data_IF_956347226871
#
_entry.id   IF_956347226871
#
_cell.length_a   1.000
_cell.length_b   1.000
_cell.length_c   1.000
_cell.angle_alpha   90.00
_cell.angle_beta   90.00
_cell.angle_gamma   90.00
#
_symmetry.space_group_name_H-M   'P 1'
#
loop_
_entity.id
_entity.type
_entity.pdbx_description
1 polymer ?
#
# COMPACT_ATOMS: atom_id res chain seq x y z
N UNK A 1 -4.65 16.60 4.45
CA UNK A 1 -3.45 15.46 4.76
C UNK A 1 -2.93 16.20 5.89
N UNK A 2 -2.35 17.33 5.74
CA UNK A 2 -1.48 17.73 6.87
C UNK A 2 -2.49 17.51 8.64
N UNK A 3 -3.61 17.69 8.39
CA UNK A 3 -4.38 17.74 9.75
C UNK A 3 -4.41 16.67 10.40
N UNK A 4 -4.54 15.47 9.14
CA UNK A 4 -4.27 13.87 9.39
C UNK A 4 -3.19 13.47 10.24
N UNK A 5 -2.24 13.84 9.82
CA UNK A 5 -0.71 13.25 9.98
C UNK A 5 -0.30 13.65 11.99
N UNK A 6 -0.88 14.63 11.97
CA UNK A 6 -0.57 14.97 13.61
C UNK A 6 -1.53 14.28 14.51
N UNK A 7 -2.45 13.19 13.89
CA UNK A 7 -3.56 12.41 14.88
C UNK A 7 -3.95 11.02 14.52
N UNK A 8 -3.56 11.02 13.51
CA UNK A 8 -3.64 8.88 13.03
C UNK A 8 -2.69 8.33 13.44
N UNK A 9 -2.95 7.61 14.30
CA UNK A 9 -2.68 6.51 14.68
C UNK A 9 -3.01 4.92 13.56
N UNK A 10 -2.70 4.88 13.36
CA UNK A 10 -2.58 4.00 11.86
C UNK A 10 -2.83 2.45 12.10
N UNK A 11 -2.98 1.94 13.06
CA UNK A 11 -3.40 0.48 14.00
C UNK A 11 -4.85 1.35 14.44
N UNK A 12 -5.20 2.24 14.75
CA UNK A 12 -6.27 2.77 15.51
C UNK A 12 -7.42 2.86 14.46
N UNK A 13 -7.16 3.60 14.07
CA UNK A 13 -7.53 4.33 12.59
C UNK A 13 -8.04 4.00 12.07
N UNK A 14 -7.40 2.95 10.88
CA UNK A 14 -7.50 2.50 9.90
C UNK A 14 -7.75 0.85 10.02
N UNK A 15 -7.83 0.30 11.02
CA UNK A 15 -8.00 -0.92 11.87
C UNK A 15 -6.17 -2.10 10.56
N UNK A 16 -5.11 -1.05 10.87
CA UNK A 16 -4.15 -1.79 10.30
C UNK A 16 -3.97 -2.98 11.34
N UNK A 17 -3.54 -4.04 10.82
CA UNK A 17 -3.11 -5.27 11.81
C UNK A 17 -2.27 -5.15 12.56
N UNK A 18 -1.90 -5.06 14.09
CA UNK A 18 -1.44 -4.84 15.10
C UNK A 18 -0.64 -5.58 15.01
N UNK A 19 -0.17 -6.66 14.85
CA UNK A 19 0.78 -7.51 14.42
C UNK A 19 1.88 -7.22 13.51
N UNK A 20 1.46 -6.49 11.85
CA UNK A 20 2.21 -5.81 11.35
C UNK A 20 2.87 -5.08 12.40
N UNK A 21 4.64 -5.38 12.00
CA UNK A 21 5.63 -4.27 12.91
C UNK A 21 5.93 -3.32 11.61
N UNK A 22 5.13 -2.28 11.35
CA UNK A 22 5.96 -1.96 10.30
C UNK A 22 6.73 -0.69 10.10
N UNK A 23 8.00 -0.69 9.88
CA UNK A 23 9.44 0.21 10.19
C UNK A 23 9.01 1.34 8.94
N UNK A 24 8.81 2.66 9.51
CA UNK A 24 8.90 3.63 8.76
C UNK A 24 9.64 3.92 7.74
N UNK A 25 11.16 2.92 7.70
CA UNK A 25 11.87 2.85 6.13
C UNK A 25 10.81 2.27 5.33
N UNK A 26 9.84 1.50 5.20
CA UNK A 26 9.46 0.28 4.43
C UNK A 26 8.22 1.47 3.70
N UNK A 27 7.29 2.22 4.65
CA UNK A 27 6.61 3.25 4.03
C UNK A 27 7.20 4.34 3.12
N UNK A 28 8.82 4.69 3.49
CA UNK A 28 9.12 5.45 2.45
C UNK A 28 9.72 5.46 1.28
N UNK A 29 10.02 3.56 1.20
CA UNK A 29 10.25 3.37 0.04
C UNK A 29 8.89 3.04 -0.61
N UNK A 30 7.98 2.45 -0.40
CA UNK A 30 6.61 2.58 -1.51
C UNK A 30 6.40 4.12 -1.86
N UNK A 31 6.81 5.12 -0.76
CA UNK A 31 6.40 6.56 -1.04
C UNK A 31 7.18 6.76 -2.16
N UNK A 32 8.12 6.83 -2.16
CA UNK A 32 9.98 6.88 -2.86
C UNK A 32 9.25 6.53 -4.40
N UNK A 33 9.03 5.35 -4.67
CA UNK A 33 8.12 4.79 -5.84
C UNK A 33 6.80 5.68 -6.27
N UNK A 34 6.41 5.84 -5.49
CA UNK A 34 4.57 6.58 -5.89
C UNK A 34 5.72 7.92 -6.12
N UNK A 35 6.23 8.32 -5.78
CA UNK A 35 6.54 9.97 -6.29
C UNK A 35 7.32 9.43 -7.57
N UNK A 36 7.57 8.60 -8.14
CA UNK A 36 8.00 8.52 -9.57
C UNK A 36 6.95 8.72 -10.88
N UNK A 37 5.72 8.90 -10.04
CA UNK A 37 4.80 9.40 -11.00
C UNK A 37 4.42 10.35 -12.02
N UNK A 38 5.49 11.37 -11.27
CA UNK A 38 5.30 12.54 -11.95
C UNK A 38 6.37 12.65 -13.10
N UNK A 39 7.40 11.42 -13.24
CA UNK A 39 8.35 11.41 -14.45
C UNK A 39 7.33 10.50 -15.70
N UNK A 40 6.60 9.75 -15.54
CA UNK A 40 5.44 8.90 -15.95
C UNK A 40 4.63 10.01 -16.94
N UNK A 41 4.90 9.97 -18.17
CA UNK A 41 3.84 11.17 -18.73
C UNK A 41 2.37 10.38 -19.58
N UNK A 42 2.69 8.90 -20.04
CA UNK A 42 1.46 7.67 -20.10
C UNK A 42 0.18 7.52 -18.97
N UNK A 43 -0.67 7.45 -19.66
CA UNK A 43 -1.37 6.85 -18.30
C UNK A 43 -1.31 5.24 -18.02
N UNK A 44 -0.60 4.72 -19.20
CA UNK A 44 -0.33 3.20 -18.95
C UNK A 44 1.12 3.06 -18.05
N UNK A 45 2.47 3.61 -18.47
CA UNK A 45 2.82 3.64 -16.96
C UNK A 45 2.75 4.05 -15.65
N UNK A 46 1.75 5.44 -15.74
CA UNK A 46 1.53 5.78 -14.34
C UNK A 46 0.91 4.58 -13.55
N UNK A 47 0.15 4.03 -14.31
CA UNK A 47 -0.77 2.51 -13.96
C UNK A 47 0.39 1.21 -13.86
N UNK A 48 1.29 0.77 -14.42
CA UNK A 48 2.35 0.37 -14.08
C UNK A 48 3.11 0.65 -12.87
N UNK A 49 3.35 1.95 -12.36
CA UNK A 49 3.83 2.76 -11.71
C UNK A 49 3.22 1.75 -9.96
N UNK A 50 2.02 2.63 -10.26
CA UNK A 50 0.65 2.14 -9.39
C UNK A 50 0.93 0.92 -9.15
N UNK A 51 0.55 -0.08 -9.76
CA UNK A 51 0.76 -1.62 -9.71
C UNK A 51 1.73 -2.33 -8.96
N UNK A 52 2.92 -1.49 -9.51
CA UNK A 52 4.06 -1.36 -8.60
C UNK A 52 4.45 -1.66 -7.46
N UNK A 53 3.68 -0.26 -6.57
CA UNK A 53 3.32 0.11 -5.35
C UNK A 53 3.09 -0.92 -4.63
N UNK A 54 2.10 -1.20 -5.02
CA UNK A 54 1.15 -2.40 -4.66
C UNK A 54 1.73 -3.79 -4.62
N UNK A 55 2.20 -4.30 -5.27
CA UNK A 55 3.19 -5.28 -5.26
C UNK A 55 4.36 -4.92 -4.24
N UNK A 56 5.03 -4.44 -4.30
CA UNK A 56 6.18 -3.75 -2.98
C UNK A 56 5.48 -3.73 -2.03
N UNK A 57 4.41 -3.25 -1.55
CA UNK A 57 3.99 -3.21 -0.67
C UNK A 57 3.08 -4.19 -0.04
N UNK A 58 2.63 -5.31 -0.71
CA UNK A 58 2.16 -6.83 -0.45
C UNK A 58 3.27 -7.67 -0.34
N UNK A 59 4.62 -7.57 -0.52
CA UNK A 59 5.85 -8.05 -0.39
C UNK A 59 6.27 -8.26 0.81
N UNK A 60 5.91 -6.74 1.42
CA UNK A 60 6.84 -6.27 2.60
C UNK A 60 5.45 -6.62 3.75
N UNK A 61 4.22 -6.53 3.61
CA UNK A 61 3.20 -7.03 4.18
C UNK A 61 3.14 -8.76 4.51
N UNK A 62 3.73 -9.71 3.78
CA UNK A 62 3.97 -11.03 3.35
C UNK A 62 5.21 -11.62 4.62
N UNK A 63 6.36 -10.83 4.06
CA UNK A 63 7.63 -10.56 4.81
C UNK A 63 7.73 -10.82 6.52
N UNK A 64 6.63 -9.51 6.50
CA UNK A 64 6.48 -9.21 8.30
C UNK A 64 5.97 -10.30 8.82
N UNK A 65 4.38 -10.87 7.69
CA UNK A 65 3.87 -12.08 8.52
C UNK A 65 4.92 -12.90 8.68
N UNK A 66 5.64 -13.47 8.01
CA UNK A 66 6.25 -14.46 8.28
C UNK A 66 7.63 -14.78 8.98
N UNK A 67 7.96 -12.76 9.66
CA UNK A 67 8.67 -12.79 10.65
C UNK A 67 8.20 -13.09 11.93
N UNK A 68 6.97 -12.25 12.15
CA UNK A 68 6.14 -12.44 13.30
C UNK A 68 5.59 -14.54 13.60
N UNK A 69 5.48 -15.04 12.39
CA UNK A 69 4.81 -16.52 12.70
C UNK A 69 6.52 -17.25 12.91
N UNK A 70 7.64 -16.87 13.43
CA UNK A 70 8.53 -17.59 13.35
C UNK A 70 9.14 -17.95 15.34
N UNK A 71 8.16 -18.77 15.74
CA UNK A 71 8.75 -18.80 17.13
C UNK A 71 10.44 -19.07 17.03
N UNK A 72 11.05 -18.29 17.85
CA UNK A 72 12.56 -18.44 18.17
C UNK A 72 13.13 -20.03 17.77
N UNK A 73 13.02 -20.41 16.72
CA UNK A 73 14.26 -21.64 16.65
C UNK A 73 15.54 -21.16 16.39
N UNK A 74 16.99 -21.28 17.31
CA UNK A 74 17.96 -21.04 16.93
C UNK A 74 18.71 -21.52 15.69
N UNK A 75 19.29 -20.73 14.98
CA UNK A 75 20.20 -21.26 14.05
C UNK A 75 20.89 -22.48 14.14
N UNK A 76 20.11 -23.29 14.00
CA UNK A 76 20.93 -24.64 13.80
C UNK A 76 21.41 -24.91 12.01
N UNK A 77 22.63 -24.06 11.27
CA UNK A 77 23.16 -24.27 10.17
C UNK A 77 23.06 -25.95 9.93
N UNK A 78 21.92 -26.17 9.05
CA UNK A 78 22.59 -27.49 7.66
C UNK A 78 21.81 -26.84 6.51
N UNK A 79 22.79 -27.08 5.70
CA UNK A 79 22.36 -26.94 4.37
C UNK A 79 21.46 -27.81 4.20
N UNK A 80 20.19 -27.90 3.23
CA UNK A 80 19.53 -28.57 2.47
C UNK A 80 18.54 -28.14 1.40
N UNK A 81 18.16 -28.31 0.32
CA UNK A 81 17.47 -27.32 -1.12
C UNK A 81 15.82 -28.41 0.13
N UNK A 82 15.11 -27.36 0.20
CA UNK A 82 13.68 -27.85 0.13
C UNK A 82 12.79 -26.69 -0.30
N UNK A 83 12.64 -26.78 -1.68
CA UNK A 83 10.90 -26.49 -1.96
C UNK A 83 10.43 -25.72 -1.65
N UNK A 84 9.66 -24.57 -2.36
CA UNK A 84 8.63 -24.09 -2.43
C UNK A 84 7.58 -24.05 -1.66
N UNK A 85 7.76 -24.08 -0.46
CA UNK A 85 6.56 -23.96 0.76
C UNK A 85 5.57 -23.21 0.72
N UNK A 86 4.48 -23.03 -0.62
CA UNK A 86 3.85 -21.82 -0.56
C UNK A 86 2.92 -22.47 1.13
N UNK A 87 3.62 -21.26 1.91
CA UNK A 87 2.72 -21.36 3.23
C UNK A 87 1.58 -20.31 3.61
N UNK A 88 0.70 -20.94 3.04
CA UNK A 88 -0.46 -20.47 2.97
C UNK A 88 -0.90 -19.69 4.05
N UNK A 89 0.12 -19.81 5.26
CA UNK A 89 -0.99 -18.39 6.35
C UNK A 89 0.18 -17.25 5.97
N UNK A 90 0.73 -17.04 5.28
CA UNK A 90 0.96 -16.31 4.34
C UNK A 90 0.70 -15.07 3.54
N UNK A 91 -1.07 -15.50 3.09
CA UNK A 91 -1.84 -14.87 1.96
C UNK A 91 -1.61 -13.25 2.64
N UNK A 92 -1.75 -12.43 1.83
CA UNK A 92 -2.09 -10.87 1.91
C UNK A 92 -3.24 -10.48 1.41
N UNK A 93 -4.19 -9.98 2.14
CA UNK A 93 -5.64 -9.83 2.18
C UNK A 93 -5.53 -7.97 1.34
N UNK A 94 -6.71 -8.01 0.90
CA UNK A 94 -7.41 -6.28 0.94
C UNK A 94 -7.50 -5.84 2.42
N UNK A 95 -7.74 -6.49 3.49
CA UNK A 95 -7.78 -6.06 4.91
C UNK A 95 -6.32 -5.96 5.21
N UNK A 96 -5.24 -6.31 5.07
CA UNK A 96 -3.64 -5.73 5.23
C UNK A 96 -3.74 -4.60 4.40
N UNK A 97 -3.81 -5.01 3.26
CA UNK A 97 -3.48 -3.87 2.00
C UNK A 97 -3.98 -2.57 2.14
N UNK A 98 -5.34 -2.40 2.02
CA UNK A 98 -5.77 -1.27 1.96
C UNK A 98 -5.70 -0.26 3.26
N UNK A 99 -5.94 -0.70 4.41
CA UNK A 99 -4.99 0.24 5.49
C UNK A 99 -3.43 0.25 5.55
N UNK A 100 -2.52 -0.44 4.95
CA UNK A 100 -1.49 -0.09 4.62
C UNK A 100 -1.24 1.22 3.65
N UNK A 101 -1.45 0.58 2.42
CA UNK A 101 -1.96 1.78 1.59
C UNK A 101 -2.49 3.14 2.08
N UNK A 102 -3.66 3.29 2.89
CA UNK A 102 -3.85 4.52 3.37
C UNK A 102 -2.52 5.41 4.31
N UNK A 103 -2.08 4.30 5.04
CA UNK A 103 -1.07 5.12 5.86
C UNK A 103 0.32 5.12 5.26
N UNK A 104 0.95 5.11 3.54
CA UNK A 104 1.72 5.20 2.68
C UNK A 104 1.38 6.08 2.35
N UNK A 105 0.21 6.74 1.90
CA UNK A 105 -0.44 8.06 0.98
C UNK A 105 -0.30 9.19 2.67
N UNK A 106 -0.70 8.82 3.24
CA UNK A 106 -1.00 10.16 4.69
C UNK A 106 0.37 10.68 4.83
N UNK A 107 1.34 9.38 5.32
CA UNK A 107 3.01 9.90 5.63
C UNK A 107 3.99 10.34 4.68
N UNK A 108 3.86 9.51 3.42
CA UNK A 108 4.76 10.22 2.56
C UNK A 108 4.46 11.00 1.43
N UNK A 109 2.75 11.43 1.33
CA UNK A 109 2.15 12.42 0.71
C UNK A 109 2.62 12.53 -0.74
N UNK A 110 2.58 11.53 -1.70
CA UNK A 110 2.92 11.00 -2.78
C UNK A 110 2.29 12.51 -4.22
N UNK A 111 3.37 13.08 -4.25
CA UNK A 111 3.79 13.98 -5.62
C UNK A 111 2.76 13.43 -6.63
N UNK A 112 1.09 14.61 -7.36
CA UNK A 112 0.66 14.15 -8.25
C UNK A 112 -0.14 12.63 -8.18
N UNK A 113 -0.38 12.57 -7.46
CA UNK A 113 -0.97 10.87 -7.11
C UNK A 113 -2.56 11.14 -7.62
N UNK A 114 -3.28 12.34 -7.08
CA UNK A 114 -4.70 12.94 -7.76
C UNK A 114 -4.54 13.15 -8.97
N UNK A 115 -3.80 13.56 -9.36
CA UNK A 115 -3.67 14.10 -11.21
C UNK A 115 -3.53 12.94 -11.89
N UNK A 116 -2.41 12.21 -11.42
CA UNK A 116 -2.13 10.71 -11.72
C UNK A 116 -3.40 9.77 -11.99
N UNK A 117 -4.04 9.75 -11.25
CA UNK A 117 -5.15 9.27 -11.06
C UNK A 117 -6.60 9.46 -11.97
N UNK A 118 -6.60 10.71 -12.31
CA UNK A 118 -7.53 11.24 -12.81
C UNK A 118 -7.06 11.25 -14.02
N UNK A 119 -5.94 11.55 -14.75
CA UNK A 119 -5.37 10.94 -16.12
C UNK A 119 -5.29 9.80 -16.80
N UNK A 120 -5.22 8.41 -15.44
CA UNK A 120 -6.10 7.17 -16.42
C UNK A 120 -7.14 7.11 -16.37
N UNK A 121 -8.42 7.71 -15.33
CA UNK A 121 -9.54 7.85 -15.40
C UNK A 121 -10.33 8.28 -16.64
N UNK A 122 -9.51 9.39 -17.34
CA UNK A 122 -9.44 9.68 -18.74
C UNK A 122 -8.99 8.98 -19.88
N UNK A 123 -8.64 7.70 -20.06
CA UNK A 123 -9.00 6.97 -20.77
C UNK A 123 -9.65 6.67 -21.59
N UNK A 124 -9.86 6.23 -22.78
CA UNK A 124 -10.95 5.84 -23.11
C UNK A 124 -11.44 4.53 -23.69
N UNK A 125 -10.34 3.68 -22.44
CA UNK A 125 -10.52 2.19 -22.32
C UNK A 125 -9.41 1.73 -21.13
N UNK A 126 -9.97 2.29 -20.17
CA UNK A 126 -8.89 2.17 -18.71
C UNK A 126 -9.54 0.70 -18.57
N UNK A 127 -8.51 -0.33 -18.28
CA UNK A 127 -8.68 -1.80 -17.98
C UNK A 127 -9.24 -2.02 -16.75
N UNK A 128 -10.15 -2.59 -17.37
CA UNK A 128 -11.50 -3.26 -16.74
C UNK A 128 -11.72 -4.30 -15.71
N UNK A 129 -10.42 -4.98 -15.65
CA UNK A 129 -9.97 -6.14 -15.16
C UNK A 129 -8.57 -6.24 -14.91
N UNK A 130 -8.21 -7.50 -14.06
CA UNK A 130 -6.83 -7.83 -13.83
C UNK A 130 -6.08 -7.46 -12.70
N UNK A 131 -5.04 -7.27 -12.62
CA UNK A 131 -4.01 -7.03 -11.05
C UNK A 131 -3.75 -5.49 -11.44
N UNK A 132 -3.86 -4.73 -12.31
CA UNK A 132 -3.28 -3.28 -12.91
C UNK A 132 -4.79 -2.41 -12.47
N UNK A 133 -5.71 -3.13 -12.78
CA UNK A 133 -7.13 -2.67 -12.55
C UNK A 133 -7.34 -2.36 -11.28
N UNK A 134 -7.23 -3.65 -10.40
CA UNK A 134 -7.26 -3.93 -8.85
C UNK A 134 -6.56 -2.86 -8.02
N UNK A 135 -5.51 -2.56 -8.41
CA UNK A 135 -4.31 -1.75 -7.87
C UNK A 135 -4.96 -0.54 -8.08
N UNK A 136 -5.55 0.42 -9.10
CA UNK A 136 -5.93 1.37 -9.96
C UNK A 136 -6.84 1.92 -8.41
N UNK A 137 -8.32 0.88 -8.82
CA UNK A 137 -9.28 0.66 -7.75
C UNK A 137 -8.84 1.10 -6.42
N UNK A 138 -8.22 0.26 -5.59
CA UNK A 138 -7.60 0.37 -4.16
C UNK A 138 -6.62 1.93 -4.28
N UNK A 139 -6.17 2.53 -5.09
CA UNK A 139 -5.75 3.59 -4.88
C UNK A 139 -6.93 5.30 -4.89
N UNK A 140 -7.93 4.41 -6.14
CA UNK A 140 -9.01 6.19 -6.07
C UNK A 140 -10.07 5.66 -4.56
N UNK A 141 -10.22 4.45 -4.39
CA UNK A 141 -10.75 4.11 -3.04
C UNK A 141 -10.25 5.14 -1.78
N UNK A 142 -8.66 4.74 -1.67
CA UNK A 142 -7.93 5.13 -0.74
C UNK A 142 -7.90 6.82 -0.49
N UNK A 143 -7.89 7.20 -2.00
CA UNK A 143 -7.93 8.77 -2.16
C UNK A 143 -9.46 9.23 -1.57
N UNK A 144 -10.81 8.74 -2.20
CA UNK A 144 -11.78 8.96 -1.91
C UNK A 144 -12.12 9.11 -0.24
N UNK A 145 -11.43 8.23 0.41
CA UNK A 145 -11.76 7.63 1.53
C UNK A 145 -11.25 8.68 2.26
N UNK A 146 -9.94 8.83 2.16
CA UNK A 146 -9.25 10.32 2.92
C UNK A 146 -9.33 11.62 2.75
N UNK A 147 -10.24 11.77 1.40
CA UNK A 147 -11.16 13.25 1.13
C UNK A 147 -12.40 13.12 2.16
N UNK A 148 -12.96 12.08 2.15
CA UNK A 148 -13.90 11.69 3.15
C UNK A 148 -13.88 12.39 4.10
N UNK A 149 -12.48 11.53 4.79
CA UNK A 149 -12.23 11.91 6.46
C UNK A 149 -11.69 13.44 6.48
N UNK A 150 -11.07 14.25 6.00
CA UNK A 150 -10.82 15.07 5.99
C UNK A 150 -12.28 16.59 5.76
N UNK A 151 -13.06 16.00 5.27
CA UNK A 151 -14.30 16.58 5.44
C UNK A 151 -15.26 16.32 6.47
N UNK A 152 -15.68 15.38 7.42
CA UNK A 152 -15.84 14.85 8.46
C UNK A 152 -15.34 15.67 9.74
N UNK A 153 -13.79 15.60 9.69
CA UNK A 153 -13.17 16.20 10.67
C UNK A 153 -13.51 17.50 10.92
N UNK A 154 -13.48 18.47 9.46
CA UNK A 154 -13.91 19.73 9.58
C UNK A 154 -15.38 20.37 10.00
N UNK A 155 -16.41 19.80 10.37
CA UNK A 155 -17.60 19.24 10.67
C UNK A 155 -17.57 19.15 12.04
N UNK A 156 -16.66 19.08 12.52
CA UNK A 156 -16.63 18.42 14.26
C UNK A 156 -15.84 18.93 14.67
N UNK A 157 -15.20 20.46 14.19
CA UNK A 157 -14.19 21.02 14.91
C UNK A 157 -15.14 22.48 14.38
#
# INVERSE_FOLDING_TARGET
LRALEARTDSHKDFGLNKELNVNDDMWDWVGKHLDTLEYHSSPATKMQCLHEAMQLLSQHIKQEKKNTDRPFKPKVSNNDNLDDDDNENSLVSADDLFPALLHVIIKTKPKYLASSLALIEGVSEPPSSGSHAYSYTLFQQAMFYLQQMSKTNVKNA
#
